data_IF_860421423924
#
_entry.id   IF_860421423924
#
_cell.length_a   1.000
_cell.length_b   1.000
_cell.length_c   1.000
_cell.angle_alpha   90.00
_cell.angle_beta   90.00
_cell.angle_gamma   90.00
#
_symmetry.space_group_name_H-M   'P 1'
#
loop_
_entity.id
_entity.type
_entity.pdbx_description
1 polymer ?
#
# COMPACT_ATOMS: atom_id res chain seq x y z
N UNK A 1 -8.54 -6.51 -11.62
CA UNK A 1 -9.20 -5.51 -11.65
C UNK A 1 -10.20 -4.73 -10.79
N UNK A 2 -11.26 -5.86 -10.06
CA UNK A 2 -11.90 -4.65 -9.32
C UNK A 2 -11.21 -4.06 -8.14
N UNK A 3 -10.26 -4.19 -7.54
CA UNK A 3 -9.32 -3.22 -6.35
C UNK A 3 -9.38 -2.11 -7.18
N UNK A 4 -8.41 -1.78 -8.61
CA UNK A 4 -8.85 -0.50 -9.17
C UNK A 4 -9.96 0.57 -9.58
N UNK A 5 -10.86 -0.70 -9.86
CA UNK A 5 -12.36 0.12 -10.55
C UNK A 5 -12.90 0.68 -9.46
N UNK A 6 -12.58 0.43 -7.92
CA UNK A 6 -13.23 0.68 -6.89
C UNK A 6 -14.50 -0.05 -6.15
N UNK A 7 -13.79 0.07 -4.58
CA UNK A 7 -14.91 -0.93 -4.17
C UNK A 7 -15.84 -0.05 -3.00
N UNK A 8 -17.17 -0.49 -2.49
CA UNK A 8 -17.96 0.25 -2.13
C UNK A 8 -17.72 -0.12 -0.78
N UNK A 9 -17.72 0.27 0.82
CA UNK A 9 -16.91 0.30 1.98
C UNK A 9 -17.92 0.97 2.43
N UNK A 10 -18.83 0.95 3.99
CA UNK A 10 -19.42 1.89 5.08
C UNK A 10 -19.69 3.52 3.58
N UNK A 11 -20.55 3.03 2.88
CA UNK A 11 -20.96 4.69 1.99
C UNK A 11 -19.65 4.89 1.25
N UNK A 12 -18.61 4.73 1.54
CA UNK A 12 -17.30 5.38 0.91
C UNK A 12 -17.11 4.74 -0.60
N UNK A 13 -16.44 4.96 -1.68
CA UNK A 13 -16.14 4.35 -2.87
C UNK A 13 -14.43 4.37 -2.47
N UNK A 14 -13.82 3.33 -2.49
CA UNK A 14 -12.29 3.01 -2.15
C UNK A 14 -11.23 2.77 -3.71
N UNK A 15 -10.30 3.47 -3.60
CA UNK A 15 -9.62 2.92 -4.88
C UNK A 15 -8.52 2.32 -3.91
N UNK A 16 -7.68 1.13 -5.19
CA UNK A 16 -6.39 1.31 -5.12
C UNK A 16 -5.69 1.90 -6.23
N UNK A 17 -4.78 2.98 -6.11
CA UNK A 17 -3.63 3.24 -7.22
C UNK A 17 -2.87 2.17 -8.15
N UNK A 18 -3.10 1.29 -7.24
CA UNK A 18 -2.01 0.10 -8.32
C UNK A 18 -2.31 -1.18 -7.78
N UNK A 19 -2.01 -2.52 -8.24
CA UNK A 19 -2.45 -3.61 -7.32
C UNK A 19 -1.10 -4.75 -8.23
N UNK A 20 -0.45 -5.15 -7.35
CA UNK A 20 0.72 -5.64 -8.23
C UNK A 20 0.62 -7.69 -7.50
N UNK A 21 1.01 -8.45 -7.90
CA UNK A 21 1.07 -9.79 -7.03
C UNK A 21 2.40 -9.99 -7.19
N UNK A 22 2.88 -9.78 -6.04
CA UNK A 22 4.58 -10.46 -5.51
C UNK A 22 5.26 -11.72 -5.91
N UNK A 23 4.08 -12.75 -5.22
CA UNK A 23 3.97 -13.98 -4.88
C UNK A 23 2.94 -14.71 -5.14
N UNK A 24 2.93 -15.98 -5.45
CA UNK A 24 2.30 -17.20 -5.71
C UNK A 24 2.62 -18.14 -4.34
N UNK A 25 1.64 -18.80 -4.09
CA UNK A 25 1.73 -19.84 -3.08
C UNK A 25 2.13 -21.24 -3.74
N UNK A 26 3.23 -21.41 -2.72
CA UNK A 26 3.66 -22.69 -2.90
C UNK A 26 2.81 -24.42 -2.48
N UNK A 27 3.44 -25.47 -2.60
CA UNK A 27 2.34 -26.24 -2.27
C UNK A 27 2.67 -26.04 -0.42
N UNK A 28 3.57 -25.77 0.21
CA UNK A 28 3.65 -25.60 1.79
C UNK A 28 3.44 -24.52 2.01
N UNK A 29 3.13 -23.30 1.33
CA UNK A 29 3.20 -21.76 1.60
C UNK A 29 1.62 -21.22 0.88
N UNK A 30 0.64 -21.24 1.37
CA UNK A 30 -0.68 -20.89 0.81
C UNK A 30 -0.89 -18.92 1.18
N UNK A 31 0.38 -18.50 1.30
CA UNK A 31 0.21 -16.80 1.40
C UNK A 31 0.40 -16.10 0.30
N UNK A 32 -0.46 -15.41 -0.33
CA UNK A 32 -0.18 -14.53 -1.07
C UNK A 32 -0.14 -13.12 -0.97
N UNK A 33 1.28 -12.25 -1.60
CA UNK A 33 1.56 -11.46 -1.41
C UNK A 33 1.21 -10.57 -2.43
N UNK A 34 0.74 -9.44 -2.13
CA UNK A 34 0.12 -8.27 -3.03
C UNK A 34 0.74 -6.75 -2.78
N UNK A 35 1.54 -5.75 -3.53
CA UNK A 35 1.89 -4.65 -3.41
C UNK A 35 0.86 -3.95 -4.05
N UNK A 36 0.24 -3.31 -3.14
CA UNK A 36 -0.76 -1.93 -3.23
C UNK A 36 0.01 -0.70 -2.95
N UNK A 37 -0.20 0.19 -4.24
CA UNK A 37 0.06 1.31 -4.19
C UNK A 37 -1.54 2.60 -3.48
N UNK A 38 -1.38 3.72 -2.92
CA UNK A 38 -2.38 4.13 -2.28
C UNK A 38 -2.22 5.31 -2.48
N UNK A 39 -3.11 6.49 -3.03
CA UNK A 39 -3.15 7.64 -3.18
C UNK A 39 -3.67 8.13 -2.00
N UNK A 40 -4.72 7.49 -1.27
CA UNK A 40 -5.49 8.26 -0.10
C UNK A 40 -5.07 7.41 1.36
N UNK A 41 -5.41 7.60 2.19
CA UNK A 41 -4.63 7.38 3.63
C UNK A 41 -6.22 6.79 4.22
N UNK A 42 -7.34 6.32 4.22
CA UNK A 42 -8.68 6.29 4.64
C UNK A 42 -8.45 5.03 5.82
N UNK A 43 -9.11 5.74 6.95
CA UNK A 43 -8.83 4.28 7.96
C UNK A 43 -9.17 2.89 7.31
N UNK A 44 -8.53 1.63 7.94
CA UNK A 44 -8.58 0.82 7.37
C UNK A 44 -8.81 0.40 6.03
N UNK A 45 -8.52 1.20 4.73
CA UNK A 45 -9.09 1.32 3.65
C UNK A 45 -8.50 0.17 2.99
N UNK A 46 -7.05 -0.54 3.28
CA UNK A 46 -6.52 -1.72 2.43
C UNK A 46 -7.57 -2.81 2.89
N UNK A 47 -7.91 -2.95 4.21
CA UNK A 47 -8.31 -4.01 4.98
C UNK A 47 -9.92 -4.09 4.55
N UNK A 48 -10.43 -2.76 4.45
CA UNK A 48 -12.08 -2.33 3.68
C UNK A 48 -12.24 -3.45 2.54
N UNK A 49 -11.31 -2.53 1.33
CA UNK A 49 -11.59 -3.38 0.50
C UNK A 49 -11.27 -4.79 -0.24
N UNK A 50 -10.71 -5.09 0.86
CA UNK A 50 -10.50 -7.00 0.34
C UNK A 50 -11.31 -7.45 1.13
N UNK A 51 -12.05 -7.15 2.63
CA UNK A 51 -13.27 -7.66 3.59
C UNK A 51 -14.69 -7.30 1.96
N UNK A 52 -14.96 -6.65 1.77
CA UNK A 52 -15.73 -6.25 0.74
C UNK A 52 -16.02 -7.56 -0.52
N UNK A 53 -14.57 -8.14 -0.46
CA UNK A 53 -13.94 -9.30 -1.53
C UNK A 53 -14.56 -10.35 -0.89
N UNK A 54 -14.88 -10.49 0.36
CA UNK A 54 -14.80 -11.74 0.89
C UNK A 54 -13.17 -12.59 1.45
N UNK A 55 -12.11 -11.38 0.84
CA UNK A 55 -10.66 -11.84 1.42
C UNK A 55 -10.49 -11.04 3.13
N UNK A 56 -10.09 -12.00 3.47
CA UNK A 56 -8.94 -11.57 5.27
C UNK A 56 -7.79 -11.12 4.57
N UNK A 57 -7.35 -10.03 5.19
CA UNK A 57 -5.96 -9.86 5.20
C UNK A 57 -5.09 -10.10 6.32
N UNK A 58 -4.86 -11.20 6.34
CA UNK A 58 -4.03 -11.66 7.76
C UNK A 58 -2.38 -10.74 8.30
N UNK A 59 -2.05 -10.31 6.70
CA UNK A 59 -0.89 -9.61 6.79
C UNK A 59 -0.32 -8.69 6.21
N UNK A 60 -0.43 -7.50 6.80
CA UNK A 60 -0.20 -5.89 6.35
C UNK A 60 1.22 -5.10 6.87
N UNK A 61 1.81 -4.82 5.59
CA UNK A 61 3.16 -3.76 6.09
C UNK A 61 3.24 -2.75 4.82
N UNK A 62 3.24 -1.78 5.59
CA UNK A 62 4.22 0.02 4.58
C UNK A 62 5.06 -0.32 3.96
N UNK A 63 5.78 -0.79 3.25
CA UNK A 63 6.82 -1.20 2.68
C UNK A 63 7.82 0.26 1.98
N UNK A 64 6.74 0.97 1.44
CA UNK A 64 7.22 2.37 0.99
C UNK A 64 6.35 3.69 1.51
N UNK A 65 6.80 4.89 1.27
CA UNK A 65 6.05 6.20 1.43
C UNK A 65 6.74 7.37 0.72
N UNK A 66 5.67 7.62 -0.50
CA UNK A 66 6.20 8.55 -1.59
C UNK A 66 7.51 7.92 -2.10
N UNK A 67 8.83 8.80 -1.96
CA UNK A 67 9.92 8.05 -2.07
C UNK A 67 10.76 7.31 -1.74
N UNK A 68 10.02 7.10 -0.25
CA UNK A 68 11.33 7.01 0.43
C UNK A 68 10.62 5.41 0.83
N UNK A 69 11.75 4.18 0.69
CA UNK A 69 11.73 2.93 1.18
C UNK A 69 12.20 2.09 2.22
N UNK A 70 11.44 1.03 3.06
CA UNK A 70 11.62 0.99 4.25
C UNK A 70 12.74 -0.09 4.22
N UNK A 71 13.36 -0.47 2.81
CA UNK A 71 14.60 -1.24 2.77
C UNK A 71 14.65 -2.67 3.90
N UNK A 72 15.47 -2.53 4.81
CA UNK A 72 16.31 -3.72 5.32
C UNK A 72 16.14 -3.45 6.90
N UNK A 73 15.42 -2.10 6.88
CA UNK A 73 14.95 -1.55 8.04
C UNK A 73 14.23 -2.59 9.26
N UNK A 74 14.59 -2.91 10.14
CA UNK A 74 14.30 -3.71 11.63
C UNK A 74 12.68 -3.16 11.91
N UNK A 75 11.96 -4.12 12.97
CA UNK A 75 11.14 -3.57 13.22
C UNK A 75 11.21 -2.49 15.03
N UNK A 76 10.88 -1.39 14.76
CA UNK A 76 11.67 -0.64 15.70
C UNK A 76 12.60 0.45 15.96
N UNK A 77 13.48 0.27 14.60
CA UNK A 77 14.70 0.84 13.73
C UNK A 77 13.68 2.21 13.60
N UNK A 78 14.83 3.20 13.83
CA UNK A 78 14.70 4.71 13.30
C UNK A 78 15.88 5.07 12.60
N UNK A 79 15.88 5.86 11.20
CA UNK A 79 17.37 6.65 11.15
C UNK A 79 16.74 7.71 10.47
N UNK A 80 17.63 8.70 10.84
CA UNK A 80 17.32 10.19 9.50
C UNK A 80 17.17 9.87 8.37
N UNK A 81 16.48 10.43 7.72
CA UNK A 81 16.78 10.58 6.37
C UNK A 81 17.97 11.49 5.76
N UNK A 82 18.01 10.58 4.23
CA UNK A 82 19.14 11.26 3.55
C UNK A 82 18.76 12.54 3.08
N UNK A 83 19.81 13.73 2.59
CA UNK A 83 19.53 14.45 1.51
C UNK A 83 18.97 14.22 0.54
N UNK A 84 19.29 13.31 -0.37
CA UNK A 84 18.40 13.17 -1.26
C UNK A 84 17.02 12.54 -1.51
N UNK A 85 16.74 11.75 -0.23
CA UNK A 85 15.19 11.44 0.12
C UNK A 85 14.36 12.58 0.36
N UNK A 86 15.16 13.57 1.35
CA UNK A 86 14.04 14.77 2.00
C UNK A 86 13.98 16.16 0.56
N UNK A 87 15.08 16.01 -0.31
CA UNK A 87 14.82 16.63 -1.75
C UNK A 87 13.91 16.13 -2.39
N UNK A 88 13.75 14.93 -2.58
CA UNK A 88 12.52 14.20 -3.42
C UNK A 88 11.28 14.34 -2.79
N UNK A 89 11.37 14.04 -1.38
CA UNK A 89 9.75 14.62 -0.30
C UNK A 89 9.35 16.07 -1.30
N UNK A 90 10.64 16.46 -0.44
CA UNK A 90 10.29 18.21 -0.89
C UNK A 90 9.17 18.53 -2.32
N UNK A 91 9.96 17.90 -3.35
CA UNK A 91 9.57 18.24 -4.67
C UNK A 91 8.47 17.04 -5.13
N UNK A 92 8.32 16.32 -3.93
CA UNK A 92 6.95 15.18 -4.41
C UNK A 92 5.57 15.88 -3.59
N UNK A 93 5.52 16.95 -3.46
CA UNK A 93 4.31 18.26 -3.07
C UNK A 93 3.37 17.62 -4.58
N UNK A 94 1.79 17.06 -3.87
CA UNK A 94 1.47 16.28 -4.99
C UNK A 94 0.43 17.42 -5.95
N UNK A 95 1.29 17.42 -7.11
CA UNK A 95 0.99 18.48 -8.25
C UNK A 95 -0.56 17.61 -8.46
N UNK A 96 -1.40 18.02 -7.62
CA UNK A 96 -2.74 17.63 -8.21
C UNK A 96 -2.66 17.69 -9.63
N UNK A 97 -2.90 16.64 -10.30
CA UNK A 97 -3.14 16.99 -11.84
C UNK A 97 -4.53 17.98 -12.08
N UNK A 98 -4.53 19.27 -12.26
CA UNK A 98 -5.70 20.01 -12.93
C UNK A 98 -6.28 19.19 -14.40
#
# INVERSE_FOLDING_TARGET
>A
QKLLDGVESEGQILHAGAVRAVSLPSPDRVQYWYEIDLYEGKNRQIRRMFEALGILVGRLRRIQFGSVKLGNMQPGEVRPLTEREIGSLKNTGYKLKK
#
